data_IF_026864114005
#
_entry.id   IF_026864114005
#
_cell.length_a   1.000
_cell.length_b   1.000
_cell.length_c   1.000
_cell.angle_alpha   90.00
_cell.angle_beta   90.00
_cell.angle_gamma   90.00
#
_symmetry.space_group_name_H-M   'P 1'
#
loop_
_entity.id
_entity.type
_entity.pdbx_description
1 polymer ?
#
# COMPACT_ATOMS: atom_id res chain seq x y z
N UNK A 1 25.96 -9.22 -6.91
CA UNK A 1 25.76 -9.58 -5.91
C UNK A 1 24.16 -9.46 -6.12
N UNK A 2 23.27 -10.39 -5.89
CA UNK A 2 21.84 -9.98 -6.49
C UNK A 2 20.77 -9.09 -5.32
N UNK A 3 20.03 -8.58 -4.93
CA UNK A 3 19.24 -8.06 -3.96
C UNK A 3 19.23 -9.52 -3.24
N UNK A 4 18.93 -10.27 -3.41
CA UNK A 4 18.22 -11.30 -2.36
C UNK A 4 19.31 -11.90 -1.48
N UNK A 5 20.69 -12.03 -2.38
CA UNK A 5 22.16 -12.06 -1.74
C UNK A 5 22.50 -11.18 -0.65
N UNK A 6 22.52 -10.17 -0.75
CA UNK A 6 22.43 -9.01 -0.10
C UNK A 6 21.83 -9.21 0.97
N UNK A 7 20.28 -9.19 1.26
CA UNK A 7 19.33 -9.55 1.98
C UNK A 7 19.55 -10.72 2.60
N UNK A 8 19.90 -12.12 2.66
CA UNK A 8 20.54 -13.16 3.06
C UNK A 8 21.42 -13.18 4.09
N UNK A 9 23.14 -12.60 3.52
CA UNK A 9 24.21 -12.36 4.06
C UNK A 9 23.71 -11.26 5.19
N UNK A 10 23.06 -10.45 4.96
CA UNK A 10 22.86 -9.74 6.50
C UNK A 10 22.11 -10.18 7.52
N UNK A 11 22.74 -9.94 8.59
CA UNK A 11 22.56 -9.95 10.45
C UNK A 11 21.28 -9.60 10.47
N UNK A 12 20.24 -9.85 10.64
CA UNK A 12 19.12 -9.01 11.26
C UNK A 12 19.22 -8.90 12.80
N UNK A 13 18.25 -7.93 12.65
CA UNK A 13 17.65 -8.00 14.72
C UNK A 13 16.76 -8.28 14.77
N UNK A 14 16.70 -9.25 16.41
CA UNK A 14 15.68 -9.49 16.76
C UNK A 14 14.18 -8.36 16.85
N UNK A 15 13.20 -8.64 16.37
CA UNK A 15 11.99 -7.56 16.12
C UNK A 15 11.96 -6.84 17.25
N UNK A 16 11.95 -7.55 18.60
CA UNK A 16 11.84 -6.60 20.17
C UNK A 16 13.32 -5.91 20.32
N UNK A 17 13.91 -6.19 19.60
CA UNK A 17 15.40 -4.85 19.54
C UNK A 17 14.92 -4.09 18.68
N UNK A 18 14.46 -4.24 17.76
CA UNK A 18 13.96 -2.74 16.46
C UNK A 18 13.02 -2.06 17.20
N UNK A 19 11.47 -2.99 17.71
CA UNK A 19 10.67 -1.93 18.59
C UNK A 19 10.77 -1.40 20.04
N UNK A 20 11.98 -1.95 20.48
CA UNK A 20 12.73 -0.68 21.47
C UNK A 20 13.06 0.55 21.20
N UNK A 21 13.68 0.43 20.11
CA UNK A 21 13.84 1.85 19.38
C UNK A 21 13.24 2.47 19.37
N UNK A 22 12.04 2.21 19.32
CA UNK A 22 10.43 3.12 18.65
C UNK A 22 9.63 3.13 20.73
N UNK A 23 9.98 2.51 21.43
CA UNK A 23 9.80 2.22 23.09
C UNK A 23 8.33 1.40 22.58
N UNK A 24 7.68 0.50 21.82
CA UNK A 24 6.84 -0.43 21.85
C UNK A 24 6.83 -1.67 21.56
N UNK A 25 8.18 -2.36 22.77
CA UNK A 25 8.47 -3.66 22.74
C UNK A 25 7.12 -4.31 23.93
N UNK A 26 6.50 -3.65 24.37
CA UNK A 26 5.25 -4.31 25.01
C UNK A 26 4.13 -4.12 24.54
N UNK A 27 3.88 -3.67 22.91
CA UNK A 27 2.96 -3.17 22.29
C UNK A 27 2.71 -4.10 20.99
N UNK A 28 3.76 -5.06 20.57
CA UNK A 28 3.86 -5.96 19.77
C UNK A 28 3.67 -7.27 20.04
N UNK A 29 2.89 -7.78 18.57
CA UNK A 29 2.87 -8.75 18.54
C UNK A 29 3.73 -9.60 17.45
N UNK A 30 4.74 -10.52 18.03
CA UNK A 30 5.94 -11.49 17.17
C UNK A 30 4.99 -12.15 16.29
N UNK A 31 5.31 -11.58 14.66
CA UNK A 31 4.82 -12.73 13.45
C UNK A 31 6.49 -13.71 13.11
N UNK A 32 6.99 -14.28 14.35
CA UNK A 32 8.30 -14.88 13.86
C UNK A 32 9.59 -13.95 14.51
N UNK A 33 10.74 -13.67 14.41
CA UNK A 33 12.05 -13.13 14.64
C UNK A 33 12.01 -12.18 14.08
N UNK A 34 11.82 -11.69 13.11
CA UNK A 34 12.06 -10.34 12.26
C UNK A 34 11.09 -9.71 12.24
N UNK A 35 9.70 -10.21 12.12
CA UNK A 35 8.55 -9.06 11.62
C UNK A 35 7.76 -9.21 13.16
N UNK A 36 6.82 -8.02 13.36
CA UNK A 36 5.16 -8.12 14.50
C UNK A 36 4.73 -7.21 13.97
N UNK A 37 3.79 -7.48 14.83
CA UNK A 37 1.86 -6.23 14.12
C UNK A 37 2.44 -5.33 15.40
N UNK A 38 2.26 -4.38 14.85
CA UNK A 38 1.75 -2.89 16.57
C UNK A 38 0.53 -2.66 16.91
N UNK A 39 0.07 -2.71 18.26
CA UNK A 39 -0.99 -2.32 18.63
C UNK A 39 -1.32 -1.08 18.12
N UNK A 40 -2.90 -1.20 17.66
CA UNK A 40 -3.08 -0.11 17.68
C UNK A 40 -3.83 1.02 19.59
N UNK A 41 -3.61 0.64 20.35
CA UNK A 41 -3.15 1.06 21.79
C UNK A 41 -2.51 2.14 21.60
N UNK A 42 -0.92 1.66 21.11
CA UNK A 42 -0.03 2.86 20.66
C UNK A 42 -0.38 4.30 20.29
N UNK A 43 -1.77 4.55 19.63
CA UNK A 43 -2.18 5.39 18.96
C UNK A 43 -2.77 6.12 20.39
N UNK A 44 -3.22 5.60 21.20
CA UNK A 44 -4.23 6.02 22.12
C UNK A 44 -3.02 6.47 23.30
N UNK A 45 -2.15 5.71 23.65
CA UNK A 45 -0.91 5.95 24.74
C UNK A 45 -0.45 7.33 24.25
N UNK A 46 -0.19 7.43 22.95
CA UNK A 46 0.83 8.45 22.78
C UNK A 46 -0.01 10.04 21.82
N UNK A 47 -1.12 10.22 22.06
CA UNK A 47 -2.21 11.15 21.82
C UNK A 47 -1.57 12.47 21.43
N UNK A 48 -1.28 12.81 23.06
CA UNK A 48 -0.34 14.18 23.55
C UNK A 48 0.80 14.00 23.15
N UNK A 49 1.44 13.08 22.13
CA UNK A 49 3.16 13.60 21.80
C UNK A 49 3.20 14.15 20.53
N UNK A 50 3.95 15.15 20.67
CA UNK A 50 4.06 15.85 19.15
C UNK A 50 4.29 15.13 18.26
N UNK A 51 4.02 15.49 16.94
CA UNK A 51 4.26 14.37 15.59
C UNK A 51 5.48 14.93 15.26
N UNK A 52 6.84 13.83 14.96
CA UNK A 52 7.70 14.40 14.22
C UNK A 52 7.51 15.19 12.43
N UNK A 53 8.64 15.09 12.06
CA UNK A 53 8.62 15.32 10.85
C UNK A 53 8.06 14.64 9.75
N UNK A 54 7.58 15.39 8.95
CA UNK A 54 7.21 13.97 7.60
C UNK A 54 8.07 14.40 6.04
N UNK A 55 8.54 13.17 6.32
CA UNK A 55 9.22 13.68 4.31
C UNK A 55 8.90 13.08 3.44
N UNK A 56 8.44 13.43 2.54
CA UNK A 56 7.36 12.91 1.47
C UNK A 56 7.95 12.38 0.24
N UNK A 57 8.75 10.73 -0.40
CA UNK A 57 9.35 10.52 -1.17
C UNK A 57 8.71 10.49 -2.72
N UNK A 58 8.45 11.54 -3.66
CA UNK A 58 7.97 11.41 -5.00
C UNK A 58 9.10 11.16 -6.23
N UNK A 59 8.48 10.49 -7.19
CA UNK A 59 9.33 10.99 -8.46
C UNK A 59 9.19 11.71 -9.73
N UNK A 60 9.61 11.86 -10.62
CA UNK A 60 8.88 12.66 -12.07
C UNK A 60 8.29 11.28 -12.74
N UNK A 61 7.44 11.39 -13.75
CA UNK A 61 6.79 10.76 -14.53
C UNK A 61 7.55 8.98 -14.47
N UNK A 62 7.01 7.84 -14.40
CA UNK A 62 7.63 6.31 -14.47
C UNK A 62 8.12 5.90 -15.98
N UNK A 63 9.47 5.34 -15.75
CA UNK A 63 10.01 5.06 -16.85
C UNK A 63 9.92 3.25 -16.44
N UNK A 64 10.06 2.46 -17.88
CA UNK A 64 10.32 1.11 -17.51
C UNK A 64 11.72 0.62 -16.56
N UNK A 65 12.34 1.39 -16.63
CA UNK A 65 13.67 1.33 -15.60
C UNK A 65 13.24 1.28 -14.08
N UNK A 66 12.32 2.30 -13.87
CA UNK A 66 11.71 2.40 -12.44
C UNK A 66 12.69 3.62 -11.77
N UNK A 67 12.19 4.67 -10.97
CA UNK A 67 12.84 5.68 -10.68
C UNK A 67 13.52 5.58 -9.17
N UNK A 68 13.57 4.29 -8.71
CA UNK A 68 14.45 4.01 -7.51
C UNK A 68 13.84 4.41 -6.21
N UNK A 69 12.64 5.32 -5.92
CA UNK A 69 12.00 5.94 -4.74
C UNK A 69 12.43 4.67 -3.75
N UNK A 70 11.59 3.86 -3.27
CA UNK A 70 12.11 3.08 -2.36
C UNK A 70 13.64 2.93 -1.51
N UNK A 71 14.24 2.98 -2.60
CA UNK A 71 15.44 2.70 -2.84
C UNK A 71 16.14 4.06 -1.58
N UNK A 72 15.79 4.94 -2.29
CA UNK A 72 15.98 6.43 -2.09
C UNK A 72 15.76 6.55 -0.58
N UNK A 73 14.20 6.05 -0.59
CA UNK A 73 13.65 6.71 0.63
C UNK A 73 14.31 5.68 2.20
N UNK A 74 14.61 4.26 1.74
CA UNK A 74 15.59 4.00 2.86
C UNK A 74 16.36 4.10 2.80
N UNK A 75 17.44 4.19 2.39
CA UNK A 75 19.08 4.98 2.11
C UNK A 75 19.12 6.32 2.69
N UNK A 76 17.45 7.09 2.69
CA UNK A 76 17.37 8.53 3.44
C UNK A 76 16.52 8.13 4.92
N UNK A 77 16.76 7.41 5.29
CA UNK A 77 16.02 6.89 6.68
C UNK A 77 17.71 6.63 7.36
N UNK A 78 18.20 5.75 6.88
CA UNK A 78 19.11 4.80 7.12
C UNK A 78 20.66 5.75 7.07
N UNK A 79 20.91 6.85 6.58
CA UNK A 79 21.54 7.88 6.45
C UNK A 79 21.22 9.05 7.66
N UNK A 80 19.83 9.29 7.85
CA UNK A 80 19.53 10.12 8.92
C UNK A 80 20.00 9.46 10.24
N UNK A 81 19.62 7.82 10.29
CA UNK A 81 19.55 7.36 11.85
C UNK A 81 21.27 7.48 11.77
N UNK A 82 22.47 7.24 10.85
CA UNK A 82 23.72 6.68 10.66
C UNK A 82 24.45 8.36 11.30
N UNK A 83 23.94 9.38 11.09
CA UNK A 83 23.92 10.72 11.46
C UNK A 83 23.21 11.17 12.76
N UNK A 84 22.88 10.20 13.90
CA UNK A 84 22.62 10.40 15.07
C UNK A 84 20.89 11.26 14.85
N UNK A 85 20.14 11.39 13.98
CA UNK A 85 18.39 11.40 14.09
C UNK A 85 17.55 10.19 14.11
N UNK A 86 16.91 10.44 14.85
CA UNK A 86 15.53 9.40 15.26
C UNK A 86 14.60 9.48 14.25
N UNK A 87 15.10 8.35 12.99
CA UNK A 87 14.35 8.17 11.73
C UNK A 87 13.48 6.59 11.60
N UNK A 88 12.33 6.71 11.01
CA UNK A 88 11.37 5.88 10.77
C UNK A 88 10.77 5.53 9.28
N UNK A 89 10.72 4.37 8.69
CA UNK A 89 10.35 4.26 7.63
C UNK A 89 8.81 3.92 7.60
N UNK A 90 7.90 4.46 6.35
CA UNK A 90 6.23 4.42 6.66
C UNK A 90 6.21 3.51 4.91
N UNK A 91 6.00 2.37 5.04
CA UNK A 91 6.11 2.01 3.65
C UNK A 91 4.72 1.21 2.96
N UNK A 92 4.55 1.00 1.92
CA UNK A 92 3.52 -0.02 1.01
C UNK A 92 4.02 -1.21 1.52
N UNK A 93 3.06 -2.10 1.82
CA UNK A 93 3.32 -3.54 1.99
C UNK A 93 2.96 -3.98 0.08
N UNK A 94 4.15 -4.78 -0.40
CA UNK A 94 3.68 -5.37 -1.79
C UNK A 94 3.08 -6.57 -2.28
N UNK A 95 2.15 -6.72 -3.57
CA UNK A 95 1.52 -7.72 -3.93
C UNK A 95 2.12 -8.32 -4.75
N UNK A 96 1.77 -9.92 -4.77
CA UNK A 96 2.56 -10.85 -4.91
C UNK A 96 2.25 -10.81 -6.50
N UNK A 97 0.92 -10.04 -7.10
CA UNK A 97 0.97 -9.52 -8.80
C UNK A 97 2.40 -8.67 -9.22
N UNK A 98 2.38 -7.62 -8.67
CA UNK A 98 3.85 -7.13 -8.75
C UNK A 98 5.36 -7.66 -8.70
N UNK A 99 5.47 -8.49 -7.50
CA UNK A 99 6.38 -9.35 -7.28
C UNK A 99 6.64 -10.43 -8.46
N UNK A 100 5.74 -10.79 -8.65
CA UNK A 100 5.90 -12.32 -9.72
C UNK A 100 5.36 -11.19 -11.18
N UNK A 101 5.77 -9.94 -11.56
CA UNK A 101 5.53 -9.11 -12.66
C UNK A 101 6.91 -8.86 -13.32
N UNK A 102 6.35 -7.89 -13.73
CA UNK A 102 7.99 -7.09 -14.47
C UNK A 102 8.77 -6.02 -13.46
N UNK A 103 7.84 -5.80 -12.74
CA UNK A 103 8.89 -4.86 -11.25
C UNK A 103 9.30 -5.47 -10.47
N UNK A 104 9.38 -7.16 -10.10
CA UNK A 104 10.02 -7.95 -8.69
C UNK A 104 9.15 -7.20 -7.58
N UNK A 105 10.10 -7.02 -6.58
CA UNK A 105 9.67 -6.77 -5.40
C UNK A 105 9.85 -5.38 -5.22
N UNK A 106 8.96 -4.97 -3.90
CA UNK A 106 8.87 -3.80 -3.24
C UNK A 106 9.58 -3.43 -2.44
N UNK A 107 10.74 -4.04 -1.87
CA UNK A 107 11.41 -4.11 -0.67
C UNK A 107 12.72 -3.03 -0.52
N UNK A 108 13.09 -2.46 -1.65
CA UNK A 108 13.85 -1.73 -1.57
C UNK A 108 15.22 -2.43 -2.92
N UNK A 109 16.22 -2.00 -3.57
CA UNK A 109 17.31 -2.45 -3.54
C UNK A 109 18.70 -2.02 -2.97
N UNK A 110 19.84 -2.86 -3.68
CA UNK A 110 21.11 -2.71 -2.90
C UNK A 110 21.44 -3.30 -1.48
N UNK A 111 21.68 -2.15 -1.08
CA UNK A 111 22.13 -2.31 0.50
C UNK A 111 21.01 -1.28 1.13
N UNK A 112 20.13 -1.06 0.39
CA UNK A 112 18.70 0.06 0.70
C UNK A 112 17.47 -0.87 0.69
N UNK A 113 17.59 -1.69 1.42
CA UNK A 113 16.32 -2.82 1.47
C UNK A 113 15.58 -2.71 3.22
N UNK A 114 14.33 -2.92 2.88
CA UNK A 114 13.78 -3.45 4.26
C UNK A 114 13.64 -4.96 4.14
N UNK A 115 13.91 -5.76 5.62
CA UNK A 115 14.16 -6.82 5.69
C UNK A 115 12.70 -7.45 6.65
N UNK A 116 12.87 -9.48 7.08
CA UNK A 116 13.10 -10.29 5.59
C UNK A 116 12.60 -9.49 4.72
N UNK A 117 13.54 -10.07 3.54
CA UNK A 117 12.71 -9.39 2.43
C UNK A 117 12.08 -10.48 1.31
N UNK A 118 12.19 -11.79 1.90
CA UNK A 118 11.33 -12.76 1.21
C UNK A 118 9.77 -12.71 1.91
N UNK A 119 9.84 -12.87 3.15
CA UNK A 119 8.26 -12.78 3.79
C UNK A 119 7.75 -11.55 3.53
N UNK A 120 8.40 -10.14 3.19
CA UNK A 120 7.60 -9.17 2.84
C UNK A 120 7.13 -9.30 1.64
N UNK A 121 8.12 -9.69 0.95
CA UNK A 121 7.45 -9.66 -0.39
C UNK A 121 6.10 -11.39 -1.42
N UNK A 122 5.96 -11.67 -0.44
CA UNK A 122 4.99 -13.07 0.04
C UNK A 122 4.19 -12.63 0.61
N UNK A 123 3.61 -13.70 1.52
CA UNK A 123 2.73 -13.72 2.53
C UNK A 123 2.59 -12.87 3.51
N UNK A 124 3.67 -11.90 4.14
CA UNK A 124 4.30 -11.35 5.05
C UNK A 124 4.02 -11.68 6.22
N UNK A 125 2.55 -10.77 6.62
CA UNK A 125 1.61 -11.19 7.63
C UNK A 125 0.01 -11.67 8.01
N UNK A 126 -0.31 -12.16 6.22
CA UNK A 126 -1.43 -11.84 5.85
C UNK A 126 -2.24 -10.84 5.45
N UNK A 127 -1.69 -9.89 5.89
CA UNK A 127 -2.83 -8.32 5.24
C UNK A 127 -3.70 -8.56 4.22
N UNK A 128 -2.79 -9.04 3.03
CA UNK A 128 -3.54 -9.07 1.70
C UNK A 128 -4.77 -10.21 1.38
N UNK A 129 -4.00 -11.38 2.10
CA UNK A 129 -5.13 -12.82 2.45
C UNK A 129 -6.00 -11.93 3.16
N UNK A 130 -5.97 -11.50 4.16
CA UNK A 130 -7.10 -11.32 4.82
C UNK A 130 -8.59 -9.89 4.14
N UNK A 131 -7.62 -8.99 3.36
CA UNK A 131 -8.64 -8.04 2.64
C UNK A 131 -8.93 -9.19 1.33
N UNK A 132 -8.09 -10.28 0.56
CA UNK A 132 -9.20 -10.83 0.11
C UNK A 132 -9.90 -12.05 0.41
N UNK A 133 -9.79 -12.47 1.20
CA UNK A 133 -10.64 -12.97 2.12
C UNK A 133 -12.30 -12.42 2.39
N UNK A 134 -11.74 -11.24 2.92
CA UNK A 134 -12.99 -10.19 3.35
C UNK A 134 -13.73 -9.69 1.69
N UNK A 135 -12.99 -9.24 0.78
CA UNK A 135 -13.67 -8.88 -0.28
C UNK A 135 -14.25 -10.29 -1.33
N UNK A 136 -14.20 -11.65 -1.22
CA UNK A 136 -14.65 -12.54 -1.17
C UNK A 136 -15.83 -13.02 -1.08
N UNK A 137 -15.89 -13.51 0.89
CA UNK A 137 -16.82 -13.18 1.44
C UNK A 137 -17.65 -12.29 0.70
N UNK A 138 -17.66 -11.12 0.79
CA UNK A 138 -18.87 -9.88 0.43
C UNK A 138 -19.92 -10.64 -0.90
N UNK A 139 -18.83 -11.33 -2.15
CA UNK A 139 -19.27 -11.74 -3.43
C UNK A 139 -19.86 -13.15 -3.06
N UNK A 140 -19.46 -14.08 -1.74
CA UNK A 140 -20.15 -15.15 -1.03
C UNK A 140 -21.49 -14.82 -0.91
N UNK A 141 -21.41 -13.52 0.32
CA UNK A 141 -22.93 -13.11 0.78
C UNK A 141 -24.05 -12.40 0.14
N UNK A 142 -23.50 -11.55 -1.23
CA UNK A 142 -24.20 -11.24 -2.15
C UNK A 142 -25.31 -12.85 -2.70
N UNK A 143 -24.04 -13.33 -3.27
CA UNK A 143 -24.76 -14.61 -4.07
C UNK A 143 -25.67 -15.79 -3.57
N UNK A 144 -25.46 -15.44 -2.30
CA UNK A 144 -26.57 -16.40 -1.38
C UNK A 144 -27.53 -15.72 -1.00
N UNK A 145 -27.69 -14.43 -0.95
CA UNK A 145 -28.95 -13.44 -0.59
C UNK A 145 -29.77 -13.30 -1.94
N UNK A 146 -29.16 -13.63 -3.16
CA UNK A 146 -29.76 -13.50 -4.42
C UNK A 146 -30.56 -15.34 -4.38
N UNK A 147 -29.90 -15.71 -3.81
CA UNK A 147 -30.34 -17.35 -3.99
C UNK A 147 -31.34 -18.08 -3.27
N UNK A 148 -31.54 -16.83 -1.90
CA UNK A 148 -32.29 -17.24 -0.83
C UNK A 148 -33.51 -16.11 -0.88
N UNK A 149 -33.78 -15.36 -2.21
CA UNK A 149 -34.98 -14.72 -1.97
C UNK A 149 -35.09 -13.58 -2.64
N UNK A 150 -33.85 -12.73 -2.38
CA UNK A 150 -33.70 -11.18 -3.03
C UNK A 150 -34.03 -10.57 -2.59
N UNK A 151 -34.48 -10.37 -0.88
CA UNK A 151 -34.90 -9.49 -0.48
C UNK A 151 -35.06 -7.97 -0.44
N UNK A 152 -34.00 -7.67 -1.10
CA UNK A 152 -32.94 -6.54 -1.67
C UNK A 152 -33.41 -6.13 -2.61
N UNK A 153 -33.60 -7.11 -3.36
CA UNK A 153 -34.21 -6.36 -4.86
C UNK A 153 -33.36 -6.90 -5.76
N UNK A 154 -32.05 -7.13 -5.78
CA UNK A 154 -30.70 -6.77 -6.83
C UNK A 154 -31.07 -7.43 -7.92
N UNK A 155 -31.06 -6.30 -8.55
CA UNK A 155 -31.04 -6.71 -10.07
C UNK A 155 -29.39 -6.31 -10.27
N UNK A 156 -28.73 -5.82 -10.63
CA UNK A 156 -27.54 -5.30 -11.05
C UNK A 156 -26.34 -5.28 -10.04
N UNK A 157 -25.13 -6.75 -10.16
CA UNK A 157 -24.14 -6.50 -8.90
C UNK A 157 -23.30 -5.93 -9.50
N UNK A 158 -22.85 -5.04 -8.97
CA UNK A 158 -21.18 -4.24 -9.44
C UNK A 158 -19.83 -4.71 -8.54
N UNK A 159 -20.40 -5.23 -7.55
CA UNK A 159 -19.05 -6.16 -6.71
C UNK A 159 -18.11 -6.99 -7.37
N UNK A 160 -16.94 -7.33 -7.53
CA UNK A 160 -16.19 -8.10 -7.99
C UNK A 160 -15.74 -9.10 -7.22
N UNK A 161 -14.90 -10.30 -7.28
CA UNK A 161 -14.38 -10.95 -6.67
C UNK A 161 -12.81 -10.71 -6.68
N UNK A 162 -12.07 -10.55 -5.85
CA UNK A 162 -10.32 -10.80 -6.37
C UNK A 162 -9.16 -11.82 -6.06
N UNK A 163 -8.20 -11.82 -6.52
CA UNK A 163 -7.28 -12.28 -6.29
C UNK A 163 -6.15 -11.25 -6.12
N UNK A 164 -5.05 -12.09 -5.60
CA UNK A 164 -3.70 -11.17 -5.50
C UNK A 164 -2.74 -11.40 -6.74
N UNK A 165 -2.84 -11.85 -8.01
CA UNK A 165 -2.38 -11.92 -9.20
C UNK A 165 -2.61 -11.22 -9.92
N UNK A 166 -1.80 -10.95 -11.02
CA UNK A 166 -1.99 -10.13 -12.41
C UNK A 166 -2.52 -11.55 -13.39
N UNK A 167 -3.90 -11.54 -13.17
CA UNK A 167 -4.35 -12.88 -14.14
C UNK A 167 -5.52 -12.17 -14.98
N UNK A 168 -5.22 -11.56 -16.29
CA UNK A 168 -5.83 -10.97 -17.32
C UNK A 168 -7.22 -12.21 -17.67
N UNK A 169 -7.10 -13.27 -17.65
CA UNK A 169 -8.00 -14.01 -18.08
C UNK A 169 -9.29 -13.89 -16.86
N UNK A 170 -8.92 -13.89 -16.00
CA UNK A 170 -10.14 -13.65 -15.03
C UNK A 170 -11.03 -12.52 -14.85
N UNK A 171 -10.49 -11.15 -15.88
CA UNK A 171 -11.34 -10.36 -15.77
C UNK A 171 -12.60 -10.27 -15.64
N UNK A 172 -13.08 -11.15 -16.98
CA UNK A 172 -14.17 -11.02 -17.23
C UNK A 172 -15.05 -12.78 -17.40
N UNK A 173 -15.16 -13.11 -16.35
CA UNK A 173 -16.00 -14.43 -16.19
C UNK A 173 -17.37 -14.77 -16.04
N UNK A 174 -18.07 -15.67 -16.41
CA UNK A 174 -19.28 -16.39 -16.51
C UNK A 174 -19.20 -17.27 -14.70
N UNK A 175 -19.92 -16.95 -13.63
CA UNK A 175 -19.48 -17.95 -12.81
C UNK A 175 -20.73 -18.25 -12.22
N UNK A 176 -21.01 -19.68 -11.41
CA UNK A 176 -22.21 -20.46 -11.15
C UNK A 176 -22.91 -21.21 -12.62
N UNK A 177 -21.62 -21.51 -13.09
CA UNK A 177 -22.46 -22.43 -14.80
C UNK A 177 -22.64 -24.34 -14.29
N UNK A 178 -21.80 -24.45 -12.72
CA UNK A 178 -22.10 -26.15 -12.66
C UNK A 178 -23.36 -27.04 -12.47
N UNK A 179 -24.24 -26.18 -12.51
CA UNK A 179 -25.83 -26.27 -12.06
C UNK A 179 -26.39 -27.18 -10.44
N UNK A 180 -25.37 -26.89 -9.68
CA UNK A 180 -25.44 -27.29 -8.52
C UNK A 180 -26.90 -26.21 -7.82
N UNK A 181 -27.19 -26.72 -6.63
CA UNK A 181 -27.85 -26.19 -5.86
C UNK A 181 -26.99 -24.78 -5.01
N UNK A 182 -27.81 -23.71 -4.64
CA UNK A 182 -27.73 -22.60 -4.10
C UNK A 182 -25.99 -21.68 -4.69
N UNK A 183 -26.97 -21.99 -6.29
CA UNK A 183 -25.85 -20.84 -6.93
C UNK A 183 -26.34 -19.70 -7.96
N UNK A 184 -25.97 -19.02 -8.31
CA UNK A 184 -26.47 -18.06 -8.99
C UNK A 184 -25.79 -17.81 -10.30
N UNK A 185 -25.90 -17.52 -11.03
CA UNK A 185 -25.02 -17.56 -12.69
C UNK A 185 -25.41 -16.52 -13.35
N UNK A 186 -24.17 -15.47 -13.06
CA UNK A 186 -23.77 -14.29 -13.05
C UNK A 186 -22.32 -13.78 -14.05
N UNK A 187 -22.43 -12.86 -14.69
CA UNK A 187 -20.76 -11.98 -14.75
C UNK A 187 -20.44 -11.84 -13.54
N UNK A 188 -18.96 -12.17 -13.56
CA UNK A 188 -18.39 -11.55 -12.78
C UNK A 188 -16.84 -10.92 -13.68
N UNK A 189 -15.88 -11.08 -12.38
CA UNK A 189 -14.28 -10.77 -12.46
C UNK A 189 -13.55 -11.45 -11.35
N UNK A 190 -12.20 -10.81 -11.45
CA UNK A 190 -11.59 -10.88 -10.62
C UNK A 190 -10.17 -9.72 -10.50
N UNK A 191 -10.62 -8.80 -9.72
CA UNK A 191 -9.38 -7.79 -9.53
C UNK A 191 -8.45 -8.23 -8.79
N UNK A 192 -6.98 -7.55 -8.75
CA UNK A 192 -6.11 -7.64 -8.25
C UNK A 192 -6.52 -7.04 -6.79
N UNK A 193 -6.09 -7.84 -5.63
CA UNK A 193 -6.58 -7.54 -4.21
C UNK A 193 -6.37 -6.28 -3.80
N UNK A 194 -4.60 -5.64 -4.24
CA UNK A 194 -4.53 -4.34 -3.94
C UNK A 194 -5.39 -3.21 -4.50
N UNK A 195 -5.87 -3.53 -5.93
CA UNK A 195 -6.99 -2.88 -6.16
C UNK A 195 -8.16 -2.40 -5.63
N UNK A 196 -8.67 -3.36 -4.90
CA UNK A 196 -9.84 -3.90 -4.26
C UNK A 196 -10.31 -2.06 -3.54
N UNK A 197 -11.59 -2.38 -3.52
CA UNK A 197 -12.20 -1.11 -2.31
C UNK A 197 -12.15 -0.81 -1.03
N UNK A 198 -11.83 -2.80 -0.67
CA UNK A 198 -11.42 -3.29 1.14
C UNK A 198 -10.19 -2.16 0.99
N UNK A 199 -9.16 -2.71 0.59
CA UNK A 199 -7.38 -2.62 0.70
C UNK A 199 -7.67 -0.72 0.57
N UNK A 200 -8.54 0.14 -0.18
CA UNK A 200 -8.41 1.27 0.17
C UNK A 200 -9.05 1.84 1.59
N UNK A 201 -10.20 1.06 1.32
CA UNK A 201 -10.71 1.16 3.01
C UNK A 201 -10.35 1.36 4.10
N UNK A 202 -9.15 -0.29 3.91
CA UNK A 202 -8.50 -0.41 5.10
C UNK A 202 -7.25 0.39 5.65
N UNK A 203 -6.73 1.41 4.66
CA UNK A 203 -5.46 2.31 4.35
C UNK A 203 -6.13 3.65 4.80
N UNK A 204 -7.39 3.67 4.05
CA UNK A 204 -8.04 5.36 4.60
C UNK A 204 -8.85 5.64 6.18
N UNK A 205 -9.14 3.97 6.59
CA UNK A 205 -9.58 4.26 8.32
C UNK A 205 -8.34 4.47 9.35
N UNK A 206 -9.25 5.02 10.20
CA UNK A 206 -8.61 5.61 11.30
C UNK A 206 -8.58 4.40 12.67
N UNK A 207 -9.40 3.67 12.71
CA UNK A 207 -9.63 2.84 13.71
C UNK A 207 -10.41 1.79 13.04
N UNK A 208 -10.50 0.45 14.16
CA UNK A 208 -11.84 -0.36 13.73
C UNK A 208 -13.10 -0.03 13.49
N UNK A 209 -13.66 0.85 13.95
CA UNK A 209 -15.04 1.25 14.24
C UNK A 209 -15.29 2.00 12.78
N UNK A 210 -14.18 3.25 12.16
CA UNK A 210 -14.29 3.80 11.09
C UNK A 210 -13.92 3.24 10.19
N UNK A 211 -13.24 1.67 10.11
CA UNK A 211 -12.96 0.49 8.86
C UNK A 211 -14.90 -0.04 9.10
N UNK A 212 -14.95 -0.40 10.29
CA UNK A 212 -16.48 -0.94 10.32
C UNK A 212 -17.85 -0.17 9.34
N UNK A 213 -17.31 0.60 9.52
CA UNK A 213 -18.38 2.17 9.31
C UNK A 213 -18.49 2.35 7.53
N UNK A 214 -16.97 2.39 6.94
CA UNK A 214 -16.63 2.83 5.51
C UNK A 214 -16.79 1.41 4.86
N UNK A 215 -16.75 -0.35 5.60
CA UNK A 215 -17.24 -1.33 4.77
C UNK A 215 -18.39 -1.23 4.58
N UNK A 216 -19.55 -1.00 5.74
CA UNK A 216 -20.73 -1.00 5.63
C UNK A 216 -21.47 0.32 4.35
N UNK A 217 -20.91 0.76 4.16
CA UNK A 217 -21.25 1.92 2.88
C UNK A 217 -20.66 1.50 1.40
N UNK A 218 -19.95 0.37 1.30
CA UNK A 218 -19.78 0.02 0.35
C UNK A 218 -20.67 -0.26 -0.83
N UNK A 219 -21.22 0.20 -1.99
CA UNK A 219 -21.73 -0.25 -2.96
C UNK A 219 -21.78 -1.63 -3.10
N UNK A 220 -22.82 -2.62 -3.29
CA UNK A 220 -22.41 -3.75 -3.41
C UNK A 220 -23.16 -4.19 -5.29
N UNK A 221 -24.27 -3.36 -5.31
CA UNK A 221 -25.10 -2.99 -6.52
C UNK A 221 -26.30 -2.25 -6.22
N UNK A 222 -27.00 -2.79 -7.39
CA UNK A 222 -28.47 -1.70 -7.46
C UNK A 222 -29.91 -2.56 -7.61
N UNK A 223 -31.02 -1.82 -7.03
CA UNK A 223 -31.70 -2.56 -6.80
C UNK A 223 -33.01 -2.69 -8.61
N UNK A 224 -34.15 -2.76 -8.54
CA UNK A 224 -34.82 -2.84 -9.65
C UNK A 224 -35.58 -1.18 -10.40
N UNK A 225 -35.30 -0.02 -9.25
CA UNK A 225 -35.08 0.90 -8.95
C UNK A 225 -34.07 2.13 -9.72
N UNK A 226 -33.00 1.21 -9.78
CA UNK A 226 -31.57 1.68 -9.53
C UNK A 226 -31.29 2.38 -7.98
N UNK A 227 -31.50 1.99 -6.87
CA UNK A 227 -31.18 3.00 -5.78
C UNK A 227 -29.96 1.66 -5.70
N UNK A 228 -28.98 2.26 -5.02
CA UNK A 228 -27.30 1.84 -4.50
C UNK A 228 -28.33 0.83 -3.36
N UNK A 229 -27.68 0.00 -3.55
CA UNK A 229 -27.52 -1.34 -2.20
C UNK A 229 -25.97 -1.81 -1.57
N UNK A 230 -26.31 -1.67 -0.15
CA UNK A 230 -24.65 -1.11 0.29
C UNK A 230 -24.46 -2.51 0.82
N UNK A 231 -23.08 -2.94 1.40
CA UNK A 231 -23.02 -3.82 2.45
C UNK A 231 -23.27 -4.00 4.13
N UNK A 232 -23.92 -3.25 3.91
CA UNK A 232 -24.92 -2.98 5.48
C UNK A 232 -26.18 -3.20 5.39
N UNK A 233 -27.04 -2.73 4.11
CA UNK A 233 -28.01 -3.71 4.08
C UNK A 233 -28.16 -5.37 3.98
N UNK A 234 -26.73 -5.60 3.78
CA UNK A 234 -26.49 -7.31 3.42
C UNK A 234 -26.23 -7.62 5.27
N UNK A 235 -25.91 -6.80 5.64
CA UNK A 235 -25.34 -7.24 7.42
C UNK A 235 -24.39 -7.42 7.32
N UNK A 236 -23.43 -7.55 6.44
CA UNK A 236 -21.81 -8.00 6.11
C UNK A 236 -20.82 -7.48 6.72
N UNK A 237 -21.32 -5.91 7.33
CA UNK A 237 -19.93 -4.97 8.11
C UNK A 237 -19.65 -5.60 8.84
N UNK A 238 -20.43 -6.33 9.93
CA UNK A 238 -19.62 -7.25 11.00
C UNK A 238 -18.31 -8.14 10.55
N UNK A 239 -18.71 -9.41 9.99
CA UNK A 239 -18.05 -10.51 9.31
C UNK A 239 -16.80 -10.06 8.23
N UNK A 240 -17.22 -8.86 7.82
CA UNK A 240 -16.01 -8.38 7.05
C UNK A 240 -14.74 -7.79 7.93
N UNK A 241 -15.36 -6.67 8.81
CA UNK A 241 -14.74 -6.50 9.91
C UNK A 241 -13.44 -7.07 10.73
N UNK A 242 -14.67 -9.06 11.09
CA UNK A 242 -14.03 -9.49 11.75
C UNK A 242 -12.56 -10.38 11.25
N UNK A 243 -12.21 -10.35 9.92
CA UNK A 243 -11.70 -10.62 8.86
C UNK A 243 -10.13 -10.22 8.53
N UNK A 244 -10.67 -8.41 8.88
CA UNK A 244 -9.47 -7.45 8.68
C UNK A 244 -9.39 -6.78 10.02
N UNK A 245 -9.86 -7.62 11.53
CA UNK A 245 -8.97 -7.26 12.63
C UNK A 245 -8.14 -7.32 12.85
N UNK A 246 -6.93 -8.15 12.52
CA UNK A 246 -5.31 -8.03 12.47
C UNK A 246 -5.05 -7.47 10.72
N UNK A 247 -5.73 -7.30 10.14
CA UNK A 247 -4.87 -6.73 9.15
C UNK A 247 -4.90 -5.22 9.37
N UNK A 248 -5.59 -4.64 10.41
CA UNK A 248 -5.87 -2.90 10.38
C UNK A 248 -4.45 -2.61 11.28
N UNK A 249 -4.03 -3.62 11.93
CA UNK A 249 -2.92 -3.54 12.68
C UNK A 249 -1.20 -2.81 11.82
N UNK A 250 -0.39 -1.99 11.71
CA UNK A 250 0.77 -1.86 11.41
C UNK A 250 1.52 -2.75 11.72
N UNK A 251 2.37 -3.37 10.49
CA UNK A 251 3.51 -4.17 10.63
C UNK A 251 4.85 -3.27 10.66
N UNK A 252 5.93 -4.23 11.50
CA UNK A 252 7.36 -3.39 12.35
C UNK A 252 8.02 -4.64 11.55
N UNK A 253 8.80 -3.70 11.06
CA UNK A 253 10.33 -4.60 10.17
C UNK A 253 11.31 -3.48 10.60
N UNK A 254 12.74 -4.08 9.39
CA UNK A 254 14.14 -3.27 9.92
C UNK A 254 14.22 -2.94 8.45
N UNK A 255 15.01 -2.00 8.17
CA UNK A 255 15.96 -2.07 7.15
C UNK A 255 17.50 -3.08 7.42
N UNK A 256 18.25 -2.99 6.24
CA UNK A 256 19.37 -3.85 6.73
C UNK A 256 20.69 -3.27 7.47
N UNK A 257 20.36 -1.82 7.75
CA UNK A 257 21.07 -1.19 8.52
C UNK A 257 20.01 -0.88 9.70
N UNK A 258 19.42 -1.91 10.27
CA UNK A 258 18.77 -1.62 11.49
C UNK A 258 17.33 -0.43 11.78
N UNK A 259 17.08 0.24 10.56
CA UNK A 259 16.39 1.52 10.72
C UNK A 259 14.72 0.86 10.57
N UNK A 260 13.98 0.93 11.79
CA UNK A 260 12.42 0.37 11.86
C UNK A 260 11.86 0.90 11.18
N UNK A 261 10.93 -0.05 10.23
CA UNK A 261 10.20 0.19 9.43
C UNK A 261 8.52 -0.30 9.62
N UNK A 262 7.54 0.75 9.00
CA UNK A 262 6.27 0.39 9.64
C UNK A 262 5.61 0.10 7.82
N UNK A 263 5.34 -1.23 7.78
CA UNK A 263 4.50 -1.41 6.25
C UNK A 263 3.31 -2.01 6.97
N UNK A 264 2.21 -1.30 6.23
CA UNK A 264 0.96 -1.43 6.45
C UNK A 264 0.22 -1.34 4.91
N UNK A 265 -0.40 -1.76 4.04
CA UNK A 265 -1.44 -1.99 3.00
C UNK A 265 -0.46 -1.35 2.13
N UNK A 266 -0.97 -1.51 0.62
CA UNK A 266 -0.80 -1.04 -0.48
C UNK A 266 -1.30 -1.12 -1.54
N UNK A 267 -2.23 -0.07 -1.15
CA UNK A 267 -2.99 0.33 -2.50
C UNK A 267 -2.60 0.71 -3.99
N UNK A 268 -2.77 0.33 -5.11
CA UNK A 268 -2.50 1.01 -6.27
C UNK A 268 -2.78 2.74 -6.40
N UNK A 269 -2.05 2.95 -6.86
CA UNK A 269 -1.55 4.71 -6.97
C UNK A 269 -2.63 4.90 -8.25
N UNK A 270 -2.77 3.98 -9.42
CA UNK A 270 -3.64 4.35 -10.50
C UNK A 270 -5.08 4.20 -10.53
N UNK A 271 -5.39 3.69 -9.62
CA UNK A 271 -6.77 2.95 -9.04
C UNK A 271 -7.37 3.33 -7.55
N UNK A 272 -6.26 3.78 -6.64
CA UNK A 272 -6.85 4.06 -5.47
C UNK A 272 -5.53 5.51 -5.27
N UNK A 273 -5.18 5.70 -3.59
CA UNK A 273 -4.49 7.09 -3.22
C UNK A 273 -2.63 6.27 -3.13
N UNK A 274 -2.38 5.55 -3.74
CA UNK A 274 -1.00 4.76 -3.84
C UNK A 274 -0.31 5.12 -2.86
N UNK A 275 -0.35 5.24 -1.29
CA UNK A 275 0.03 4.92 -0.20
C UNK A 275 0.09 4.15 0.60
N UNK A 276 0.91 4.17 2.04
CA UNK A 276 0.24 3.09 2.80
C UNK A 276 -0.79 3.60 3.98
N UNK A 277 -1.17 2.89 4.40
CA UNK A 277 -2.31 3.56 6.06
C UNK A 277 -2.30 4.94 6.18
N UNK A 278 -3.37 5.49 6.41
CA UNK A 278 -3.62 6.16 7.36
C UNK A 278 -2.52 6.37 8.98
N UNK A 279 -3.42 4.95 9.48
CA UNK A 279 -2.46 4.25 10.65
C UNK A 279 -1.53 4.42 10.91
N UNK A 280 -0.69 3.39 10.27
CA UNK A 280 0.91 3.84 9.90
C UNK A 280 1.69 5.30 9.97
N UNK A 281 1.28 6.10 8.80
CA UNK A 281 2.07 7.29 9.08
C UNK A 281 1.68 7.94 10.29
N UNK A 282 0.60 8.13 10.51
CA UNK A 282 0.04 8.73 12.04
C UNK A 282 0.81 7.96 13.29
N UNK A 283 1.09 6.92 13.20
CA UNK A 283 1.45 6.39 14.31
C UNK A 283 3.34 6.29 14.14
N UNK A 284 3.78 6.29 13.05
CA UNK A 284 5.43 6.98 12.46
C UNK A 284 5.59 8.04 13.10
N UNK A 285 4.76 8.59 12.65
CA UNK A 285 4.92 10.22 13.33
C UNK A 285 4.67 10.38 14.57
N UNK A 286 4.49 9.90 16.06
CA UNK A 286 3.86 9.51 17.20
C UNK A 286 5.05 8.92 17.66
N UNK A 287 6.37 7.79 16.59
CA UNK A 287 7.14 7.23 17.02
C UNK A 287 8.27 7.62 17.43
N UNK A 288 8.82 8.39 15.80
CA UNK A 288 10.20 8.95 15.62
C UNK A 288 9.84 10.57 15.24
N UNK A 289 11.38 10.89 15.25
CA UNK A 289 11.49 12.67 15.03
C UNK A 289 11.25 13.23 13.71
N UNK A 290 11.51 11.92 12.81
CA UNK A 290 11.75 11.81 11.46
C UNK A 290 10.57 10.74 10.53
N UNK A 291 10.02 10.77 9.69
CA UNK A 291 9.03 9.97 9.02
C UNK A 291 9.82 10.10 7.65
N UNK A 292 10.35 8.94 6.83
CA UNK A 292 9.95 8.65 5.57
C UNK A 292 9.11 7.84 5.23
N UNK A 293 8.41 8.33 3.86
CA UNK A 293 7.20 7.85 3.44
C UNK A 293 7.37 8.39 1.50
N UNK A 294 6.74 7.72 1.26
CA UNK A 294 6.19 7.22 0.23
C UNK A 294 5.23 7.14 -0.72
N UNK A 295 4.73 7.88 -2.23
CA UNK A 295 3.78 8.28 -2.66
C UNK A 295 4.38 6.89 -4.17
N UNK A 296 3.35 6.64 -5.10
CA UNK A 296 3.49 5.54 -5.92
C UNK A 296 3.15 6.45 -7.22
N UNK A 297 4.07 6.18 -8.10
CA UNK A 297 3.81 6.41 -9.83
C UNK A 297 4.96 8.03 -9.41
N UNK A 298 4.26 8.80 -10.33
CA UNK A 298 5.03 10.13 -10.20
C UNK A 298 4.46 11.04 -9.80
N UNK A 299 4.80 12.67 -9.51
CA UNK A 299 4.47 13.22 -8.18
C UNK A 299 3.16 14.21 -8.95
N UNK A 300 2.33 14.25 -10.33
CA UNK A 300 1.42 13.98 -10.40
C UNK A 300 0.40 13.12 -10.57
N UNK A 301 0.72 12.28 -10.10
CA UNK A 301 -0.29 11.45 -9.58
C UNK A 301 -0.07 11.01 -8.15
N UNK A 302 1.02 10.38 -7.84
CA UNK A 302 0.73 9.40 -6.14
C UNK A 302 0.80 10.76 -5.59
N UNK A 303 2.31 11.33 -5.37
CA UNK A 303 1.88 12.74 -4.43
C UNK A 303 0.74 13.77 -4.55
N UNK A 304 0.29 13.89 -5.46
CA UNK A 304 -0.99 14.78 -5.56
C UNK A 304 -2.30 13.88 -4.91
N UNK A 305 -2.26 12.99 -4.93
CA UNK A 305 -3.10 11.84 -4.25
C UNK A 305 -2.76 11.41 -2.77
N UNK A 306 -1.86 11.53 -2.22
CA UNK A 306 -1.20 11.54 -0.98
C UNK A 306 -2.08 13.17 0.05
N UNK A 307 -1.39 14.14 -1.21
CA UNK A 307 -1.70 15.42 -0.20
C UNK A 307 -3.22 15.61 -0.61
N UNK A 308 -3.76 15.59 -1.60
CA UNK A 308 -5.16 15.38 -1.72
C UNK A 308 -6.19 15.06 -0.94
N UNK A 309 -6.02 13.16 -1.20
CA UNK A 309 -6.50 12.56 -0.13
C UNK A 309 -6.05 11.97 1.14
N UNK A 310 -4.80 11.65 1.00
CA UNK A 310 -4.56 11.08 2.54
C UNK A 310 -4.30 12.16 3.60
N UNK A 311 -3.78 13.22 2.94
CA UNK A 311 -3.48 14.28 4.02
C UNK A 311 -4.51 14.77 4.32
N UNK A 312 -5.51 15.53 3.17
CA UNK A 312 -6.79 16.17 4.03
C UNK A 312 -7.39 15.22 4.98
N UNK A 313 -7.75 14.07 4.28
CA UNK A 313 -8.27 13.18 5.33
C UNK A 313 -7.65 12.72 6.77
N UNK A 314 -6.66 12.85 6.68
CA UNK A 314 -5.76 12.96 8.02
C UNK A 314 -5.35 13.53 8.58
N UNK A 315 -5.62 14.84 8.01
CA UNK A 315 -5.21 16.41 8.64
C UNK A 315 -3.52 16.31 9.07
N UNK A 316 -2.80 15.86 7.86
CA UNK A 316 -1.45 15.83 8.00
C UNK A 316 -0.69 16.41 5.97
N UNK A 317 0.42 17.14 7.14
CA UNK A 317 1.16 17.87 5.85
C UNK A 317 2.73 16.98 6.08
N UNK A 318 3.24 16.96 4.53
CA UNK A 318 4.85 17.17 4.95
C UNK A 318 5.26 18.35 5.09
N UNK A 319 6.29 18.27 5.69
CA UNK A 319 7.24 18.95 5.97
C UNK A 319 8.61 19.25 4.77
N UNK A 320 8.67 18.28 4.01
CA UNK A 320 9.90 17.90 3.05
C UNK A 320 8.86 17.08 1.96
N UNK A 321 8.63 17.33 0.64
CA UNK A 321 8.95 16.42 0.18
C UNK A 321 10.47 16.14 -1.22
N UNK A 322 10.48 15.25 -1.76
CA UNK A 322 12.09 15.09 -2.13
C UNK A 322 11.23 13.87 -3.62
N UNK A 323 11.74 14.72 -4.37
CA UNK A 323 11.58 14.96 -5.75
C UNK A 323 12.64 14.09 -6.56
N UNK A 324 12.26 12.08 -6.80
CA UNK A 324 13.40 11.72 -7.10
C UNK A 324 13.49 11.69 -8.77
N UNK A 325 14.61 11.92 -9.27
CA UNK A 325 14.78 12.05 -10.97
C UNK A 325 16.42 11.37 -11.03
N UNK A 326 16.46 10.39 -11.73
CA UNK A 326 17.33 9.60 -12.63
C UNK A 326 17.96 10.93 -13.93
N UNK A 327 19.44 10.47 -13.97
CA UNK A 327 19.89 10.71 -14.86
C UNK A 327 19.28 9.87 -16.62
N UNK A 328 18.80 8.35 -15.88
CA UNK A 328 18.65 7.50 -16.91
C UNK A 328 16.97 7.65 -17.36
N UNK A 329 16.25 8.15 -16.40
CA UNK A 329 14.62 8.43 -16.33
C UNK A 329 14.93 9.99 -17.63
N UNK A 330 15.54 10.52 -17.23
CA UNK A 330 15.52 12.10 -18.12
C UNK A 330 16.35 12.01 -19.20
N UNK A 331 16.94 10.98 -19.59
CA UNK A 331 17.26 10.93 -20.75
C UNK A 331 16.16 9.92 -21.45
N UNK A 332 15.46 9.14 -21.08
CA UNK A 332 14.31 8.78 -21.55
C UNK A 332 13.36 9.41 -21.94
N UNK A 333 12.84 10.80 -20.92
CA UNK A 333 12.01 11.57 -21.18
C UNK A 333 12.05 12.53 -22.61
N UNK A 334 13.75 12.63 -22.59
CA UNK A 334 14.07 12.72 -23.46
C UNK A 334 14.31 12.64 -25.04
N UNK A 335 13.84 11.12 -25.10
CA UNK A 335 13.28 10.71 -26.55
C UNK A 335 14.64 9.47 -26.54
N UNK A 336 15.37 9.09 -25.79
CA UNK A 336 16.05 8.19 -25.75
C UNK A 336 15.45 6.30 -25.49
N UNK A 337 15.39 5.49 -26.40
CA UNK A 337 15.12 4.25 -26.04
C UNK A 337 15.60 3.84 -24.89
N UNK A 338 14.93 2.85 -24.49
CA UNK A 338 15.31 2.04 -22.95
C UNK A 338 16.80 1.60 -23.46
N UNK A 339 17.19 0.87 -24.73
CA UNK A 339 18.14 0.03 -24.61
C UNK A 339 19.76 0.89 -24.54
N UNK A 340 19.08 2.00 -24.62
CA UNK A 340 19.87 3.05 -25.18
C UNK A 340 20.59 4.18 -24.05
N UNK A 341 19.66 4.07 -22.93
CA UNK A 341 19.76 5.33 -21.81
C UNK A 341 20.94 5.32 -21.17
N UNK A 342 21.99 4.20 -21.23
CA UNK A 342 23.20 4.06 -20.42
C UNK A 342 24.17 4.85 -21.13
N UNK A 343 24.01 4.89 -22.40
CA UNK A 343 25.19 6.01 -23.19
C UNK A 343 24.89 7.69 -23.04
N UNK A 344 25.70 8.08 -23.26
CA UNK A 344 26.30 9.82 -22.86
C UNK A 344 25.08 10.34 -24.22
N UNK A 345 24.04 11.33 -23.75
CA UNK A 345 23.59 12.34 -24.46
C UNK A 345 23.01 13.37 -23.64
N UNK A 346 23.63 14.27 -23.55
CA UNK A 346 23.19 15.69 -23.13
C UNK A 346 22.14 16.22 -23.15
N UNK A 347 22.24 16.22 -24.78
CA UNK A 347 20.85 16.86 -25.10
C UNK A 347 19.83 16.41 -25.07
N UNK A 348 19.43 14.31 -25.12
CA UNK A 348 18.29 14.21 -24.20
C UNK A 348 18.14 14.49 -22.76
N UNK A 349 19.24 14.61 -21.72
CA UNK A 349 19.60 15.20 -20.95
C UNK A 349 18.62 16.15 -20.47
N UNK A 350 18.93 17.20 -21.29
CA UNK A 350 18.17 18.50 -21.21
C UNK A 350 17.36 18.81 -21.61
N UNK A 351 16.54 18.21 -22.73
CA UNK A 351 15.52 17.87 -22.68
C UNK A 351 14.25 17.38 -21.77
N UNK A 352 14.96 16.22 -21.40
CA UNK A 352 14.17 15.33 -19.91
C UNK A 352 13.72 16.26 -18.66
N UNK A 353 14.89 17.40 -18.45
CA UNK A 353 14.73 18.44 -17.55
C UNK A 353 13.51 18.80 -17.11
N UNK A 354 12.17 19.10 -18.51
CA UNK A 354 11.34 19.77 -18.92
C UNK A 354 10.41 18.76 -17.77
N UNK A 355 10.50 17.49 -17.79
CA UNK A 355 9.73 16.77 -17.22
C UNK A 355 9.88 16.81 -15.49
N UNK A 356 11.20 16.82 -15.01
CA UNK A 356 11.53 17.35 -13.87
C UNK A 356 11.04 18.76 -13.02
N UNK A 357 11.46 19.56 -13.70
CA UNK A 357 10.91 21.11 -13.87
C UNK A 357 8.95 21.10 -13.74
N UNK A 358 8.14 20.59 -14.54
CA UNK A 358 6.84 20.17 -14.57
C UNK A 358 6.65 19.84 -13.31
N UNK A 359 7.40 18.78 -12.40
CA UNK A 359 7.13 18.28 -11.57
C UNK A 359 6.82 18.76 -10.03
N UNK A 360 8.24 19.23 -10.27
CA UNK A 360 8.89 20.47 -9.00
C UNK A 360 7.19 21.64 -9.33
N UNK A 361 7.27 22.34 -9.93
CA UNK A 361 6.18 23.24 -10.34
C UNK A 361 5.08 22.98 -9.85
N UNK A 362 4.11 21.50 -10.04
CA UNK A 362 3.23 20.96 -9.82
C UNK A 362 3.36 20.87 -7.90
N UNK A 363 4.31 20.36 -7.41
CA UNK A 363 4.77 19.79 -5.95
C UNK A 363 4.34 21.13 -5.12
N UNK A 364 4.99 22.32 -6.00
CA UNK A 364 4.83 24.40 -5.38
C UNK A 364 3.03 24.44 -5.53
N UNK A 365 2.42 23.86 -6.45
CA UNK A 365 1.24 24.63 -6.64
C UNK A 365 -0.20 23.63 -5.48
N UNK A 366 0.29 22.82 -4.84
CA UNK A 366 -0.35 21.85 -4.39
C UNK A 366 -0.13 21.53 -2.90
#
# INVERSE_FOLDING_TARGET
MEDIEIARNTKLEEINVIARKLNVEDDIEQYGKHKAKISLEVMKKLKSKKNGKLILMTAINPTPLGEGKTTMAIGLADGMNKIGKNAVLALREPSLGPVFGIKGGATGGGHSQIAPMEDINLHFTGDIHAITAANNLLSAIIDNHIYFGNELNIEKVVWKRCLDLNDRQLRKVNTGLSGEKNIVPREDGFDISVASEIMAILCLATDIKDLKRRIGNIIIGYNKLGMPITARDLKADGALTVLLKEAIKPNLVQSLEKTPAIVHGGPFANIAHGCNSIIATKMALKLADYVVTEAGFGADLGAEKFLDIKCRKAELKPDVVVCVATMKALKYHGGVAKEEVQNENIMALERGMNNLFKHIDNLQNV
#
